data_IF_415633269336
#
_entry.id   IF_415633269336
#
_cell.length_a   1.000
_cell.length_b   1.000
_cell.length_c   1.000
_cell.angle_alpha   90.00
_cell.angle_beta   90.00
_cell.angle_gamma   90.00
#
_symmetry.space_group_name_H-M   'P 1'
#
loop_
_entity.id
_entity.type
_entity.pdbx_description
1 polymer ?
#
# COMPACT_ATOMS: atom_id res chain seq x y z
N UNK A 1 -14.12 3.96 5.38
CA UNK A 1 -14.66 5.31 4.41
C UNK A 1 -14.17 4.49 3.39
N UNK A 2 -15.02 4.60 2.45
CA UNK A 2 -15.04 4.20 1.17
C UNK A 2 -14.31 5.32 0.03
N UNK A 3 -13.63 4.11 -0.72
CA UNK A 3 -12.99 4.76 -1.98
C UNK A 3 -13.14 5.18 -3.10
N UNK A 4 -12.89 6.23 -3.77
CA UNK A 4 -13.63 6.48 -4.99
C UNK A 4 -12.70 6.61 -6.03
N UNK A 5 -12.65 6.26 -7.19
CA UNK A 5 -11.83 6.63 -8.60
C UNK A 5 -12.14 8.55 -8.81
N UNK A 6 -11.68 9.03 -9.69
CA UNK A 6 -11.94 10.28 -10.28
C UNK A 6 -13.34 10.45 -11.49
N UNK A 7 -13.78 9.34 -11.57
CA UNK A 7 -15.38 8.42 -12.21
C UNK A 7 -16.42 8.57 -10.84
N UNK A 8 -15.59 8.40 -9.89
CA UNK A 8 -16.48 8.58 -9.15
C UNK A 8 -17.40 6.55 -8.63
N UNK A 9 -16.53 5.92 -9.53
CA UNK A 9 -17.14 4.93 -8.79
C UNK A 9 -16.54 4.39 -7.53
N UNK A 10 -17.18 3.44 -6.65
CA UNK A 10 -16.45 2.99 -5.03
C UNK A 10 -15.84 1.77 -5.60
N UNK A 11 -14.40 1.91 -4.95
CA UNK A 11 -13.47 0.95 -4.88
C UNK A 11 -13.26 0.01 -3.74
N UNK A 12 -13.32 -1.53 -4.31
CA UNK A 12 -12.75 -2.21 -2.62
C UNK A 12 -11.73 -2.42 -2.51
N UNK A 13 -10.87 -1.73 -1.58
CA UNK A 13 -9.45 -2.07 -1.33
C UNK A 13 -9.21 -3.26 -1.26
N UNK A 14 -9.92 -4.42 -0.75
CA UNK A 14 -9.71 -5.73 -0.60
C UNK A 14 -9.40 -6.11 -1.65
N UNK A 15 -9.52 -6.10 -2.73
CA UNK A 15 -9.78 -6.77 -4.28
C UNK A 15 -8.05 -6.27 -5.11
N UNK A 16 -7.86 -5.67 -4.05
CA UNK A 16 -6.29 -5.18 -4.69
C UNK A 16 -5.11 -5.73 -3.52
N UNK A 17 -4.37 -6.63 -4.56
CA UNK A 17 -3.25 -7.82 -4.16
C UNK A 17 -2.47 -6.79 -3.18
N UNK A 18 -2.02 -7.06 -2.10
CA UNK A 18 -1.15 -6.40 -1.07
C UNK A 18 0.61 -6.21 -1.94
N UNK A 19 1.20 -5.02 -2.33
CA UNK A 19 2.74 -5.54 -2.76
C UNK A 19 3.06 -6.00 -2.20
N UNK A 20 4.85 -6.58 -3.16
CA UNK A 20 5.38 -7.77 -2.23
C UNK A 20 6.55 -6.53 -1.33
N UNK A 21 6.96 -5.00 -2.07
CA UNK A 21 7.10 -3.84 -1.22
C UNK A 21 6.56 -3.54 0.12
N UNK A 22 5.42 -3.49 -0.18
CA UNK A 22 4.34 -3.40 1.03
C UNK A 22 4.59 -4.34 2.52
N UNK A 23 4.74 -5.68 1.87
CA UNK A 23 4.71 -6.73 3.03
C UNK A 23 6.20 -6.89 3.69
N UNK A 24 7.21 -5.98 3.35
CA UNK A 24 8.60 -6.16 4.21
C UNK A 24 8.73 -4.51 4.69
N UNK A 25 7.60 -3.31 4.29
CA UNK A 25 7.49 -1.84 4.47
C UNK A 25 7.29 -1.85 6.37
N UNK A 26 8.31 -1.23 7.22
CA UNK A 26 7.77 -0.89 8.41
C UNK A 26 6.37 -0.64 8.79
N UNK A 27 5.91 0.22 7.80
CA UNK A 27 4.49 1.38 8.18
C UNK A 27 3.33 -0.15 7.87
N UNK A 28 3.72 -0.85 6.96
CA UNK A 28 2.69 -1.93 6.69
C UNK A 28 1.31 -2.13 7.34
N UNK A 29 1.36 -2.00 8.97
CA UNK A 29 1.15 -2.40 10.00
C UNK A 29 0.58 -1.14 10.72
N UNK A 30 0.92 -0.06 10.18
CA UNK A 30 0.63 1.38 10.99
C UNK A 30 -0.83 2.04 10.65
N UNK A 31 -1.28 1.88 11.27
CA UNK A 31 -2.76 2.34 11.09
C UNK A 31 -3.16 3.55 10.94
N UNK A 32 -2.03 4.50 11.42
CA UNK A 32 -2.07 6.16 10.50
C UNK A 32 -1.58 6.16 9.31
N UNK A 33 -0.96 4.84 8.47
CA UNK A 33 -1.26 4.97 7.23
C UNK A 33 -1.53 4.18 5.84
N UNK A 34 -3.21 3.64 7.02
CA UNK A 34 -3.73 2.80 6.61
C UNK A 34 -4.22 3.61 5.06
N UNK A 35 -4.59 4.42 5.43
CA UNK A 35 -5.71 5.12 3.96
C UNK A 35 -4.43 6.05 3.23
N UNK A 36 -3.32 6.41 3.41
CA UNK A 36 -2.69 6.52 2.26
C UNK A 36 -1.69 5.16 1.64
N UNK A 37 -1.48 4.29 2.44
CA UNK A 37 -0.99 2.37 1.59
C UNK A 37 -2.05 2.26 0.76
N UNK A 38 -3.28 2.31 1.20
CA UNK A 38 -4.52 2.10 0.17
C UNK A 38 -4.22 3.30 -0.98
N UNK A 39 -4.70 4.74 -0.77
CA UNK A 39 -4.86 4.81 -2.28
C UNK A 39 -3.83 5.14 -2.96
N UNK A 40 -2.26 4.60 -2.67
CA UNK A 40 -0.96 4.66 -3.13
C UNK A 40 -1.40 2.88 -3.94
N UNK A 41 -1.95 2.20 -3.68
CA UNK A 41 -2.21 0.82 -4.57
C UNK A 41 -3.58 1.03 -5.12
N UNK A 42 -4.15 1.62 -5.11
CA UNK A 42 -5.14 1.82 -5.99
C UNK A 42 -4.95 2.95 -7.14
N UNK A 43 -3.95 3.54 -7.09
CA UNK A 43 -3.89 4.33 -8.27
C UNK A 43 -2.48 3.49 -9.13
N UNK A 44 -2.03 2.92 -8.42
CA UNK A 44 -1.09 1.83 -9.31
C UNK A 44 -1.21 0.68 -9.65
N UNK A 45 -2.85 0.12 -9.34
CA UNK A 45 -3.34 -0.98 -9.38
C UNK A 45 -3.16 -1.68 -11.25
N UNK A 46 -3.07 -0.26 -12.04
CA UNK A 46 -2.93 -0.84 -13.21
C UNK A 46 -1.66 -0.76 -13.99
N UNK A 47 -0.49 -0.33 -13.09
CA UNK A 47 0.84 0.31 -13.38
C UNK A 47 1.97 -1.42 -13.71
N UNK A 48 2.56 -0.89 -14.54
CA UNK A 48 3.65 -2.44 -14.74
C UNK A 48 4.51 -2.39 -13.02
N UNK A 49 4.95 -1.51 -12.46
CA UNK A 49 5.68 -1.56 -11.45
C UNK A 49 5.18 -0.87 -10.14
N UNK A 50 5.16 -1.29 -8.45
CA UNK A 50 4.64 -0.25 -7.44
C UNK A 50 5.92 0.33 -7.09
N UNK A 51 6.19 1.78 -6.67
CA UNK A 51 6.28 2.41 -6.42
C UNK A 51 6.18 2.79 -5.24
N UNK A 52 6.50 3.04 -4.33
CA UNK A 52 6.92 3.82 -2.83
C UNK A 52 7.54 4.37 -2.29
N UNK A 53 7.73 5.89 -2.49
CA UNK A 53 8.78 7.04 -2.19
C UNK A 53 9.09 6.88 -0.59
N UNK A 54 8.21 6.53 0.21
CA UNK A 54 7.79 6.59 1.60
C UNK A 54 8.42 5.23 2.26
N UNK A 55 8.61 4.32 1.19
CA UNK A 55 8.85 2.54 1.74
C UNK A 55 10.24 2.99 2.65
N UNK A 56 10.39 1.95 3.90
CA UNK A 56 11.48 1.31 4.84
C UNK A 56 10.94 0.41 5.23
N UNK A 57 12.32 -0.29 4.95
CA UNK A 57 12.31 -1.56 5.05
C UNK A 57 12.04 -1.95 6.78
N UNK A 58 11.35 -3.00 6.96
CA UNK A 58 11.28 -3.15 8.75
C UNK A 58 12.80 -3.78 8.60
N UNK A 59 13.44 -3.25 9.80
CA UNK A 59 14.88 -3.97 10.41
C UNK A 59 14.71 -5.68 11.03
N UNK A 60 14.98 -6.63 10.27
CA UNK A 60 15.28 -7.97 11.02
C UNK A 60 16.46 -7.81 11.77
N UNK A 61 16.01 -7.14 13.63
CA UNK A 61 16.94 -7.47 14.28
C UNK A 61 17.37 -9.16 14.43
N UNK A 62 17.33 -9.93 13.49
CA UNK A 62 17.74 -11.60 13.84
C UNK A 62 18.88 -11.08 13.68
N UNK A 63 20.10 -11.11 15.04
CA UNK A 63 21.60 -10.48 14.78
C UNK A 63 22.40 -11.79 14.25
N UNK A 64 23.92 -11.37 13.73
CA UNK A 64 24.68 -12.55 14.03
C UNK A 64 24.57 -13.95 13.88
#
# INVERSE_FOLDING_TARGET
MPYFDDDGNELDPNLIPVPGLCLICKKNNDPGEEILCTLTRLDQKEGEEFICHAFEEEENTNGF
#
